data_IF_713260000178
#
_entry.id   IF_713260000178
#
_cell.length_a   1.000
_cell.length_b   1.000
_cell.length_c   1.000
_cell.angle_alpha   90.00
_cell.angle_beta   90.00
_cell.angle_gamma   90.00
#
_symmetry.space_group_name_H-M   'P 1'
#
loop_
_entity.id
_entity.type
_entity.pdbx_description
1 polymer ?
#
# COMPACT_ATOMS: atom_id res chain seq x y z
N UNK A 1 -1.21 7.78 8.27
CA UNK A 1 -0.68 6.50 7.70
C UNK A 1 0.43 6.63 6.74
N UNK A 2 2.03 6.25 7.77
CA UNK A 2 2.86 6.47 6.53
C UNK A 2 3.58 5.27 6.10
N UNK A 3 3.98 5.30 5.04
CA UNK A 3 5.05 4.99 4.25
C UNK A 3 4.96 3.18 4.46
N UNK A 4 3.48 2.61 4.26
CA UNK A 4 3.01 1.43 4.06
C UNK A 4 3.23 0.65 3.05
N UNK A 5 3.49 -0.72 3.27
CA UNK A 5 2.95 -1.67 1.58
C UNK A 5 1.72 -2.37 2.25
N UNK A 6 0.33 -2.31 1.36
CA UNK A 6 -0.67 -3.37 1.65
C UNK A 6 -0.67 -4.04 -0.02
N UNK A 7 -1.08 -5.47 0.49
CA UNK A 7 -1.60 -5.98 -1.09
C UNK A 7 -2.49 -6.95 -0.33
N UNK A 8 -4.19 -6.57 -0.52
CA UNK A 8 -5.22 -7.24 -0.38
C UNK A 8 -6.46 -7.28 -1.34
N UNK A 9 -6.97 -8.15 -0.68
CA UNK A 9 -8.67 -8.52 -1.16
C UNK A 9 -9.57 -7.42 -1.07
N UNK A 10 -10.01 -6.67 -2.22
CA UNK A 10 -10.59 -5.53 -1.98
C UNK A 10 -10.14 -4.15 -2.52
N UNK A 11 -10.62 -3.00 -1.57
CA UNK A 11 -10.16 -1.95 -1.69
C UNK A 11 -8.48 -1.57 -0.90
N UNK A 12 -7.63 -1.15 -2.02
CA UNK A 12 -5.85 -1.25 -1.39
C UNK A 12 -5.71 -0.24 -0.55
N UNK A 13 -5.84 0.84 -0.95
CA UNK A 13 -6.14 2.01 0.23
C UNK A 13 -7.19 2.41 0.42
N UNK A 14 -8.11 2.04 1.50
CA UNK A 14 -9.45 1.81 2.07
C UNK A 14 -9.68 2.18 3.03
N UNK A 15 -11.50 3.32 3.22
CA UNK A 15 -11.43 3.80 4.18
C UNK A 15 -13.02 3.72 4.16
N UNK A 16 -14.07 2.70 4.99
CA UNK A 16 -15.22 2.42 5.05
C UNK A 16 -16.13 3.49 6.16
N UNK A 17 -15.65 4.57 7.05
CA UNK A 17 -16.16 5.40 8.24
C UNK A 17 -15.28 6.65 7.97
N UNK A 18 -15.98 7.70 8.71
CA UNK A 18 -15.64 8.88 8.67
C UNK A 18 -14.34 8.69 9.39
N UNK A 19 -13.16 9.47 8.66
CA UNK A 19 -12.06 10.27 9.34
C UNK A 19 -12.30 11.32 8.69
N UNK A 20 -11.32 12.08 10.40
CA UNK A 20 -11.23 13.39 10.00
C UNK A 20 -9.06 13.72 10.35
N UNK A 21 -8.67 14.28 10.32
CA UNK A 21 -7.09 15.15 10.64
C UNK A 21 -6.42 13.74 10.63
N UNK A 22 -6.65 12.75 9.56
CA UNK A 22 -5.82 11.81 8.88
C UNK A 22 -4.72 12.22 8.08
N UNK A 23 -3.42 12.24 8.30
CA UNK A 23 -2.23 12.79 7.25
C UNK A 23 -1.91 10.99 6.79
N UNK A 24 -1.94 11.30 5.21
CA UNK A 24 -1.49 9.78 4.56
C UNK A 24 -0.83 10.22 3.17
N UNK A 25 1.27 9.47 3.46
CA UNK A 25 2.04 9.82 2.60
C UNK A 25 2.73 8.81 2.36
N UNK A 26 3.44 8.53 1.11
CA UNK A 26 3.93 7.11 0.78
C UNK A 26 3.84 5.95 0.77
N UNK A 27 2.65 5.59 1.10
CA UNK A 27 1.93 4.53 0.95
C UNK A 27 1.74 3.82 -0.45
N UNK A 28 2.01 2.30 -0.06
CA UNK A 28 1.79 1.80 -1.81
C UNK A 28 0.49 1.04 -1.34
N UNK A 29 -0.37 0.38 -2.04
CA UNK A 29 -1.58 0.05 -1.60
C UNK A 29 -1.92 -0.53 -3.11
N UNK A 30 -1.97 -1.62 -3.01
CA UNK A 30 -3.05 -3.03 -4.41
C UNK A 30 -4.02 -3.56 -3.77
N UNK A 31 -5.15 -3.29 -4.35
CA UNK A 31 -6.14 -3.92 -3.85
C UNK A 31 -6.87 -4.97 -5.15
N UNK A 32 -8.30 -5.42 -5.33
CA UNK A 32 -8.30 -6.46 -6.54
C UNK A 32 -9.75 -7.39 -5.84
N UNK A 33 -9.45 -8.41 -6.65
CA UNK A 33 -10.89 -9.40 -6.59
C UNK A 33 -10.72 -9.66 -5.10
N UNK A 34 -11.93 -9.17 -4.74
CA UNK A 34 -12.85 -9.92 -3.27
C UNK A 34 -13.22 -10.98 -2.94
N UNK A 35 -13.47 -11.86 -4.04
CA UNK A 35 -13.63 -13.57 -3.92
C UNK A 35 -15.40 -13.99 -3.19
N UNK A 36 -15.69 -12.31 -3.13
CA UNK A 36 -17.50 -12.56 -3.03
C UNK A 36 -17.48 -13.34 -2.01
N UNK A 37 -17.00 -13.29 -0.88
CA UNK A 37 -17.56 -13.89 0.38
C UNK A 37 -17.39 -12.86 1.67
N UNK A 38 -18.46 -12.92 2.46
CA UNK A 38 -18.88 -12.36 4.07
C UNK A 38 -18.45 -13.34 4.66
N UNK A 39 -17.49 -12.53 5.51
CA UNK A 39 -17.30 -12.96 6.81
C UNK A 39 -18.30 -12.39 7.99
N UNK A 40 -19.39 -12.89 8.26
CA UNK A 40 -20.41 -12.32 9.01
C UNK A 40 -21.39 -11.08 8.03
N UNK A 41 -20.98 -9.85 9.06
CA UNK A 41 -21.60 -8.68 7.87
C UNK A 41 -20.36 -7.96 7.51
N UNK A 42 -19.16 -8.33 7.41
CA UNK A 42 -18.44 -7.71 6.73
C UNK A 42 -17.83 -8.25 5.55
N UNK A 43 -17.58 -7.11 4.53
CA UNK A 43 -17.05 -8.11 3.10
C UNK A 43 -15.74 -7.10 2.82
N UNK A 44 -14.89 -7.55 1.72
CA UNK A 44 -13.97 -6.96 1.12
C UNK A 44 -14.20 -5.48 0.94
N UNK A 45 -14.77 -5.52 0.77
CA UNK A 45 -15.60 -3.48 0.25
C UNK A 45 -15.15 -4.09 -1.72
N UNK A 46 -14.82 -3.09 -1.94
CA UNK A 46 -15.10 -2.50 -3.77
C UNK A 46 -13.59 -3.02 -3.56
N UNK A 47 -13.35 -3.54 -5.17
CA UNK A 47 -12.60 -4.51 -5.43
C UNK A 47 -11.54 -3.13 -6.24
N UNK A 48 -11.33 -2.28 -5.49
CA UNK A 48 -10.99 -0.27 -6.17
C UNK A 48 -9.44 -0.60 -5.50
N UNK A 49 -8.56 0.24 -6.52
CA UNK A 49 -7.06 0.64 -6.12
C UNK A 49 -7.46 1.64 -4.65
N UNK A 50 -8.15 2.43 -4.75
CA UNK A 50 -8.27 3.38 -3.81
C UNK A 50 -10.11 3.94 -3.41
N UNK A 51 -10.75 3.31 -2.26
CA UNK A 51 -11.86 3.61 -1.67
C UNK A 51 -11.67 4.13 -0.40
N UNK A 52 -11.48 5.71 -0.01
CA UNK A 52 -11.78 6.57 0.79
C UNK A 52 -13.02 6.79 1.04
N UNK A 53 -14.36 6.21 1.60
CA UNK A 53 -15.88 7.34 1.43
C UNK A 53 -15.81 8.21 2.17
N UNK A 54 -15.18 8.57 3.21
CA UNK A 54 -15.88 9.96 3.83
C UNK A 54 -14.04 10.27 4.85
N UNK A 55 -13.07 11.32 3.67
CA UNK A 55 -12.07 11.29 4.46
C UNK A 55 -11.64 12.72 5.19
N UNK A 56 -13.18 13.29 5.93
CA UNK A 56 -13.01 14.73 6.50
C UNK A 56 -12.91 15.67 5.75
N UNK A 57 -12.83 16.81 6.39
CA UNK A 57 -12.40 17.99 5.79
C UNK A 57 -10.72 18.49 5.88
N UNK A 58 -9.84 17.93 7.52
CA UNK A 58 -8.83 18.64 7.55
C UNK A 58 -7.67 17.23 6.96
N UNK A 59 -8.44 16.04 6.69
CA UNK A 59 -7.49 15.15 6.18
C UNK A 59 -6.32 15.30 5.09
N UNK A 60 -5.46 14.88 4.96
CA UNK A 60 -4.21 15.57 3.47
C UNK A 60 -3.68 14.09 3.26
N UNK A 61 -3.81 14.29 2.02
CA UNK A 61 -3.47 12.68 1.02
C UNK A 61 -2.56 13.18 -0.45
N UNK A 62 -1.13 13.10 -0.15
CA UNK A 62 -0.48 13.14 -1.20
C UNK A 62 0.96 11.99 -1.11
N UNK A 63 1.48 11.68 -2.72
CA UNK A 63 2.57 10.85 -2.55
C UNK A 63 2.12 9.44 -2.13
N UNK A 64 0.82 9.11 -2.27
CA UNK A 64 0.10 7.84 -2.11
C UNK A 64 0.65 6.91 -3.50
N UNK A 65 1.00 5.87 -3.67
CA UNK A 65 0.74 5.00 -5.00
C UNK A 65 -0.16 3.56 -5.14
N UNK A 66 -0.87 3.85 -5.77
CA UNK A 66 -2.10 3.09 -5.90
C UNK A 66 -2.17 2.21 -7.34
N UNK A 67 -2.79 0.26 -6.76
CA UNK A 67 -2.75 -0.34 -7.78
C UNK A 67 -4.53 -1.14 -7.53
N UNK A 68 -4.21 -1.99 -8.76
CA UNK A 68 -5.39 -3.06 -8.83
C UNK A 68 -5.17 -4.41 -9.24
N UNK A 69 -5.65 -5.54 -8.75
CA UNK A 69 -4.93 -6.93 -9.53
C UNK A 69 -6.57 -7.61 -10.17
N UNK A 70 -6.51 -7.97 -11.05
CA UNK A 70 -7.61 -8.66 -11.47
C UNK A 70 -9.17 -8.10 -11.83
N UNK A 71 -8.89 -6.37 -11.41
CA UNK A 71 -10.23 -5.97 -11.54
C UNK A 71 -10.10 -4.39 -12.27
N UNK A 72 -11.40 -4.36 -12.85
CA UNK A 72 -10.83 -2.79 -13.48
C UNK A 72 -10.23 -1.84 -12.53
N UNK A 73 -9.37 -0.64 -12.97
CA UNK A 73 -9.04 0.38 -12.06
C UNK A 73 -10.31 1.32 -11.70
N UNK A 74 -10.13 1.67 -10.76
CA UNK A 74 -11.02 2.51 -9.81
C UNK A 74 -9.94 3.46 -8.89
N UNK A 75 -10.24 4.17 -8.30
CA UNK A 75 -9.14 5.11 -7.42
C UNK A 75 -9.89 6.26 -7.28
N UNK A 76 -10.20 6.04 -5.71
CA UNK A 76 -11.52 7.80 -5.44
C UNK A 76 -11.20 8.08 -3.78
N UNK A 77 -11.18 9.17 -3.66
CA UNK A 77 -10.95 9.66 -2.16
C UNK A 77 -12.07 10.52 -1.74
N UNK A 78 -13.52 10.86 -0.84
CA UNK A 78 -14.26 11.73 -0.72
C UNK A 78 -14.82 11.71 -1.80
N UNK A 79 -15.14 10.41 -2.86
CA UNK A 79 -16.11 10.38 -4.41
C UNK A 79 -15.22 11.29 -5.34
N UNK A 80 -14.17 11.50 -4.95
CA UNK A 80 -12.96 12.73 -6.26
C UNK A 80 -12.07 11.81 -6.32
N UNK A 81 -12.23 11.91 -7.84
CA UNK A 81 -10.91 10.45 -8.17
C UNK A 81 -9.62 10.95 -7.50
N UNK A 82 -8.65 10.07 -7.38
CA UNK A 82 -8.13 9.95 -7.00
C UNK A 82 -7.16 11.21 -7.44
N UNK A 83 -6.24 11.05 -8.62
CA UNK A 83 -5.30 12.24 -9.20
C UNK A 83 -5.93 13.25 -8.74
N UNK A 84 -7.52 14.07 -8.71
CA UNK A 84 -7.43 15.06 -8.31
C UNK A 84 -6.96 15.70 -6.86
N UNK A 85 -7.31 14.59 -5.88
CA UNK A 85 -6.55 14.56 -4.71
C UNK A 85 -5.51 14.44 -4.03
N UNK A 86 -4.67 13.49 -4.60
CA UNK A 86 -3.26 12.76 -4.46
C UNK A 86 -2.39 13.61 -5.67
N UNK A 87 -2.08 14.88 -5.32
CA UNK A 87 -1.08 15.80 -6.63
C UNK A 87 0.24 14.95 -7.12
N UNK A 88 0.40 14.14 -6.22
CA UNK A 88 2.04 13.54 -6.64
C UNK A 88 1.73 12.38 -6.42
N UNK A 89 0.52 11.74 -6.35
CA UNK A 89 -0.06 10.30 -6.32
C UNK A 89 0.22 9.11 -7.59
N UNK A 90 0.64 7.85 -7.37
CA UNK A 90 0.91 7.41 -8.48
C UNK A 90 -0.23 6.12 -8.88
N UNK A 91 -0.81 6.46 -10.00
CA UNK A 91 -2.23 5.29 -10.22
C UNK A 91 -1.14 4.19 -11.17
N UNK A 92 -2.11 3.15 -11.14
CA UNK A 92 -1.90 1.84 -12.14
C UNK A 92 -0.52 1.43 -11.73
N UNK A 93 -0.69 1.57 -10.43
CA UNK A 93 0.55 0.42 -9.88
C UNK A 93 0.35 -1.11 -9.73
N UNK A 94 0.50 -2.24 -10.84
CA UNK A 94 0.98 -3.30 -11.15
C UNK A 94 1.78 -4.45 -10.30
N UNK A 95 1.34 -5.16 -9.70
CA UNK A 95 2.37 -6.21 -8.75
C UNK A 95 3.52 -6.73 -9.75
N UNK A 96 3.63 -7.18 -10.82
CA UNK A 96 4.84 -7.95 -11.85
C UNK A 96 5.42 -6.57 -12.14
N UNK A 97 5.10 -5.02 -12.10
CA UNK A 97 5.81 -4.13 -12.29
C UNK A 97 6.46 -3.92 -11.09
N UNK A 98 6.19 -3.92 -10.42
CA UNK A 98 6.70 -3.74 -8.73
C UNK A 98 7.78 -4.86 -7.96
N UNK A 99 6.83 -5.61 -7.97
CA UNK A 99 7.76 -6.84 -7.20
C UNK A 99 8.21 -8.11 -7.98
N UNK A 100 9.03 -8.45 -7.44
CA UNK A 100 10.05 -9.87 -8.43
C UNK A 100 8.62 -11.40 -8.40
N UNK A 101 8.12 -11.39 -7.03
CA UNK A 101 7.65 -13.10 -7.22
C UNK A 101 6.56 -12.91 -6.10
N UNK A 102 5.91 -11.75 -6.15
CA UNK A 102 4.52 -11.41 -5.07
C UNK A 102 3.28 -11.88 -5.48
N UNK A 103 2.23 -13.10 -5.19
CA UNK A 103 1.27 -13.08 -5.25
C UNK A 103 0.52 -12.27 -4.92
N UNK A 104 -0.88 -12.27 -5.70
CA UNK A 104 -1.87 -11.11 -4.77
C UNK A 104 -2.74 -12.34 -3.97
N UNK A 105 -3.50 -11.81 -2.95
CA UNK A 105 -4.15 -12.41 -2.02
C UNK A 105 -5.13 -12.78 -2.32
N UNK A 106 -5.44 -13.81 -3.28
CA UNK A 106 -6.62 -14.57 -3.86
C UNK A 106 -6.21 -15.61 -3.64
N UNK A 107 -7.70 -17.06 -3.52
CA UNK A 107 -8.73 -16.27 -1.91
C UNK A 107 -7.49 -15.88 -0.60
N UNK A 108 -8.08 -15.27 0.01
CA UNK A 108 -7.38 -14.79 1.18
C UNK A 108 -7.12 -15.66 2.43
N UNK A 109 -7.43 -16.29 2.14
CA UNK A 109 -7.49 -18.05 3.22
C UNK A 109 -6.95 -19.06 2.23
N UNK A 110 -6.21 -19.74 2.47
CA UNK A 110 -5.54 -19.82 3.80
C UNK A 110 -4.16 -18.87 4.15
N UNK A 111 -3.00 -19.56 5.18
CA UNK A 111 -1.77 -18.91 5.11
C UNK A 111 -1.03 -18.98 4.70
N UNK A 112 -0.28 -17.87 4.05
CA UNK A 112 0.53 -17.52 2.85
C UNK A 112 1.99 -17.68 3.39
N UNK A 113 3.31 -18.02 2.65
CA UNK A 113 4.70 -17.61 2.66
C UNK A 113 4.98 -15.90 2.71
N UNK A 114 5.50 -15.62 3.92
CA UNK A 114 6.26 -14.52 3.73
C UNK A 114 6.37 -13.79 2.41
N UNK A 115 6.09 -12.79 2.14
CA UNK A 115 6.09 -11.92 0.82
C UNK A 115 7.45 -11.04 0.78
N UNK A 116 7.85 -11.31 -0.17
CA UNK A 116 8.81 -10.32 -0.05
C UNK A 116 8.53 -9.09 -0.94
N UNK A 117 8.32 -8.31 0.13
CA UNK A 117 7.84 -6.83 -0.65
C UNK A 117 8.18 -5.87 -0.98
N UNK A 118 9.98 -6.16 -0.88
CA UNK A 118 10.84 -5.08 -1.59
C UNK A 118 10.92 -4.68 -3.07
N UNK A 119 10.43 -3.37 -3.38
CA UNK A 119 10.26 -2.93 -5.04
C UNK A 119 11.44 -3.48 -5.98
N UNK A 120 11.05 -3.52 -7.18
CA UNK A 120 12.38 -3.73 -7.92
C UNK A 120 13.13 -2.79 -8.46
N UNK A 121 14.19 -2.83 -8.84
CA UNK A 121 15.22 -1.81 -9.44
C UNK A 121 14.07 -1.35 -10.68
N UNK A 122 14.19 -0.04 -10.93
CA UNK A 122 13.62 0.51 -12.32
C UNK A 122 11.73 0.31 -12.10
N UNK A 123 11.39 0.30 -11.04
CA UNK A 123 9.95 -0.14 -10.66
C UNK A 123 9.42 1.63 -10.73
N UNK A 124 8.62 1.94 -10.84
CA UNK A 124 7.57 3.57 -10.71
C UNK A 124 7.38 3.86 -9.32
N UNK A 125 7.66 3.22 -8.27
CA UNK A 125 7.89 3.74 -6.47
C UNK A 125 8.97 4.08 -6.29
N UNK A 126 10.19 3.60 -6.82
CA UNK A 126 11.52 3.79 -6.64
C UNK A 126 11.98 5.37 -7.32
N UNK A 127 12.31 5.82 -5.59
CA UNK A 127 12.49 7.07 -5.63
C UNK A 127 11.40 8.13 -5.62
N UNK A 128 10.06 7.63 -5.50
CA UNK A 128 8.93 8.60 -6.04
C UNK A 128 8.63 9.16 -4.58
N UNK A 129 8.44 8.41 -3.55
CA UNK A 129 8.04 8.89 -2.26
C UNK A 129 9.08 10.90 -1.71
N UNK A 130 7.83 11.57 -0.93
CA UNK A 130 8.51 12.34 0.16
C UNK A 130 9.30 11.71 1.48
N UNK A 131 10.43 12.65 1.77
CA UNK A 131 11.19 12.21 2.75
C UNK A 131 10.05 12.84 4.28
N UNK A 132 9.74 11.94 5.26
CA UNK A 132 9.56 12.23 6.07
C UNK A 132 10.37 12.08 7.37
N UNK A 133 10.69 13.52 8.29
CA UNK A 133 12.01 12.91 9.32
C UNK A 133 11.62 12.28 10.25
N UNK A 134 12.34 11.30 10.73
CA UNK A 134 12.49 10.14 11.29
C UNK A 134 11.58 9.12 11.42
N UNK A 135 11.21 8.56 10.03
CA UNK A 135 10.76 8.00 9.01
C UNK A 135 10.77 7.10 8.29
N UNK A 136 11.81 7.45 7.58
CA UNK A 136 12.56 7.14 5.54
C UNK A 136 13.76 7.84 5.86
N UNK A 137 14.21 8.54 6.51
CA UNK A 137 15.66 9.08 6.93
C UNK A 137 16.83 8.06 5.98
N UNK A 138 16.55 6.96 6.25
CA UNK A 138 17.37 6.11 5.85
C UNK A 138 17.40 5.39 4.44
N UNK A 139 16.61 6.28 3.64
CA UNK A 139 15.85 5.51 1.99
C UNK A 139 17.62 5.86 1.57
N UNK A 140 17.51 5.38 0.20
CA UNK A 140 18.89 5.09 -0.96
C UNK A 140 18.36 5.86 -1.72
N UNK A 141 19.38 6.11 -2.71
CA UNK A 141 19.00 6.72 -3.67
C UNK A 141 18.66 8.26 -3.99
N UNK A 142 17.84 8.86 -4.22
CA UNK A 142 17.74 10.56 -4.77
C UNK A 142 16.53 10.41 -3.96
N UNK A 143 15.39 9.78 -3.46
CA UNK A 143 14.35 10.09 -2.49
C UNK A 143 13.84 8.63 -2.20
N UNK A 144 13.17 8.47 -1.28
CA UNK A 144 12.46 7.70 -0.40
C UNK A 144 11.68 6.70 -1.86
N UNK A 145 11.44 5.15 -1.42
CA UNK A 145 10.21 4.38 -2.37
C UNK A 145 8.45 4.77 -1.66
N UNK A 146 8.36 4.73 -2.51
CA UNK A 146 6.59 4.21 -1.79
C UNK A 146 6.60 3.21 -1.33
N UNK A 147 5.94 3.00 -0.40
CA UNK A 147 6.04 1.70 0.13
C UNK A 147 6.74 1.45 1.46
N UNK A 148 6.94 0.80 2.20
CA UNK A 148 7.70 0.30 3.74
C UNK A 148 9.16 -0.16 3.32
N UNK A 149 9.29 -0.43 1.73
CA UNK A 149 10.91 -0.85 1.41
C UNK A 149 11.62 -0.19 0.47
N UNK A 150 12.88 -0.02 0.78
CA UNK A 150 13.50 0.73 -0.02
C UNK A 150 14.72 -0.79 -1.43
N UNK A 151 14.50 -0.15 -2.38
CA UNK A 151 15.23 -0.98 -3.62
C UNK A 151 16.48 -1.27 -2.92
N UNK A 152 16.86 -2.91 -3.33
CA UNK A 152 17.91 -3.47 -2.81
C UNK A 152 18.37 -3.49 -1.43
N UNK A 153 17.18 -2.96 -0.71
CA UNK A 153 17.42 -2.88 0.68
C UNK A 153 17.37 -4.90 1.47
N UNK A 154 18.21 -4.96 2.20
CA UNK A 154 18.36 -6.49 2.99
C UNK A 154 16.62 -6.18 3.39
N UNK A 155 16.49 -8.12 3.39
CA UNK A 155 15.25 -8.09 3.61
C UNK A 155 15.29 -8.12 5.25
N UNK A 156 13.88 -7.36 5.59
CA UNK A 156 14.01 -7.44 7.21
C UNK A 156 13.70 -9.23 7.89
N UNK A 157 14.08 -9.23 8.84
CA UNK A 157 13.55 -10.23 9.52
C UNK A 157 12.17 -10.28 10.10
N UNK A 158 11.02 -11.51 9.36
CA UNK A 158 9.48 -11.60 9.82
C UNK A 158 9.79 -12.20 10.80
N UNK A 159 9.09 -12.24 12.19
CA UNK A 159 8.63 -13.45 13.33
C UNK A 159 9.55 -12.58 14.49
N UNK A 160 9.86 -13.70 15.31
CA UNK A 160 10.37 -13.40 16.87
C UNK A 160 11.96 -13.10 16.55
N UNK A 161 12.68 -12.07 17.06
CA UNK A 161 13.61 -12.00 17.19
C UNK A 161 14.45 -13.11 18.10
N UNK A 162 15.34 -14.23 17.63
CA UNK A 162 16.37 -14.89 18.91
C UNK A 162 16.87 -13.52 19.53
N UNK A 163 16.56 -13.90 21.36
CA UNK A 163 16.97 -13.79 21.78
C UNK A 163 18.74 -13.77 22.07
N UNK A 164 19.40 -12.85 21.38
CA UNK A 164 20.86 -13.38 21.66
C UNK A 164 20.84 -13.60 23.13
N UNK A 165 21.52 -15.07 23.67
CA UNK A 165 21.92 -15.82 24.61
C UNK A 165 23.28 -14.49 25.00
N UNK A 166 23.10 -13.95 25.91
CA UNK A 166 24.11 -13.37 26.55
C UNK A 166 25.36 -13.92 27.58
N UNK A 167 26.12 -14.46 26.69
CA UNK A 167 26.95 -15.44 27.12
C UNK A 167 28.24 -15.10 28.22
#
# INVERSE_FOLDING_TARGET
>A
VLHNTVIKVGAGLGGNDTMDYAYFRNNLAIGGLTGGKNWGNYGAGNPYAADIIDPGDFSDFDYDAVGVYGTPYIAKIGGKPFSEVEKHGIEHIKIEETFNNVEFTFPPIPERKVPDLRPKPGSRVEDAAVRIPNINDDFSGNAPDCGAYEVGQELPHYGPRDLKDEG
#
